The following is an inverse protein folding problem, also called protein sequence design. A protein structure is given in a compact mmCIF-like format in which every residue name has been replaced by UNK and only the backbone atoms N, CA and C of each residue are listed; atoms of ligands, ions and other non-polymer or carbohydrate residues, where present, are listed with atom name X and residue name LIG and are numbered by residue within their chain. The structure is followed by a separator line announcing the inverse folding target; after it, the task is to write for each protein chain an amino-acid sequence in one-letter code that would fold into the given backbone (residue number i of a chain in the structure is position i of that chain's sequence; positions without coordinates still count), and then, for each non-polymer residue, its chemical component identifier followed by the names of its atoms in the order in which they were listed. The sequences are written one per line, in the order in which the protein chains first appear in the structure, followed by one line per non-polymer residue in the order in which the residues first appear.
data_IF_862122800658
#
_entry.id   IF_862122800658
#
_cell.length_a   1.000
_cell.length_b   1.000
_cell.length_c   1.000
_cell.angle_alpha   90.00
_cell.angle_beta   90.00
_cell.angle_gamma   90.00
#
_symmetry.space_group_name_H-M   'P 1'
#
loop_
_entity.id
_entity.type
_entity.pdbx_description
1 polymer ?
#
# COMPACT_ATOMS: atom_id res chain seq x y z
N UNK A 1 31.08 8.17 -23.67
CA UNK A 1 29.63 8.24 -23.89
C UNK A 1 29.63 6.76 -22.53
N UNK A 2 29.22 7.16 -21.24
CA UNK A 2 28.94 6.16 -20.64
C UNK A 2 27.18 6.23 -20.36
N UNK A 3 26.84 4.77 -20.92
CA UNK A 3 25.08 4.51 -21.17
C UNK A 3 24.82 4.57 -19.62
N UNK A 4 24.38 5.06 -18.88
CA UNK A 4 23.53 5.19 -17.32
C UNK A 4 22.66 4.32 -17.41
N UNK A 5 22.97 2.77 -17.16
CA UNK A 5 21.70 1.41 -16.79
C UNK A 5 20.50 2.35 -16.06
N UNK A 6 19.40 2.41 -16.55
CA UNK A 6 18.16 3.07 -15.77
C UNK A 6 18.28 2.29 -14.15
N UNK A 7 18.41 3.08 -13.34
CA UNK A 7 18.11 2.46 -12.18
C UNK A 7 16.91 1.94 -11.84
N UNK A 8 16.71 0.86 -12.27
CA UNK A 8 15.64 -0.19 -12.39
C UNK A 8 14.47 0.43 -12.26
N UNK A 9 13.69 1.48 -12.65
CA UNK A 9 12.20 1.36 -12.17
C UNK A 9 11.31 0.22 -11.40
N UNK A 10 10.94 0.25 -10.14
CA UNK A 10 10.15 -0.74 -9.24
C UNK A 10 9.26 -1.03 -10.07
N UNK A 11 8.92 -1.87 -10.60
CA UNK A 11 7.37 -2.17 -11.36
C UNK A 11 6.54 -1.62 -10.13
N UNK A 12 5.26 -0.61 -10.62
CA UNK A 12 4.52 -0.35 -9.60
C UNK A 12 3.28 -1.93 -9.13
N UNK A 13 2.70 -1.57 -7.59
CA UNK A 13 1.84 -2.70 -7.39
C UNK A 13 0.63 -2.70 -8.27
N UNK A 14 -0.16 -3.99 -8.66
CA UNK A 14 -1.15 -3.84 -9.65
C UNK A 14 -2.13 -4.54 -8.83
N UNK A 15 -1.77 -5.46 -8.06
CA UNK A 15 -2.40 -6.40 -7.37
C UNK A 15 -1.91 -7.16 -6.18
N UNK A 16 -3.14 -7.54 -5.29
CA UNK A 16 -2.14 -8.83 -4.27
C UNK A 16 -3.86 -9.68 -4.05
N UNK A 17 -2.85 -10.93 -3.31
CA UNK A 17 -3.55 -12.16 -3.27
C UNK A 17 -3.35 -12.95 -1.98
N UNK A 18 -4.09 -12.88 -0.89
CA UNK A 18 -3.80 -14.28 0.33
C UNK A 18 -3.28 -15.91 -0.28
N UNK A 19 -2.90 -16.22 -0.54
CA UNK A 19 -2.32 -17.71 -1.36
C UNK A 19 -2.37 -18.44 0.33
N UNK A 20 -2.84 -19.80 0.09
CA UNK A 20 -1.91 -21.07 1.25
C UNK A 20 -0.58 -21.57 0.95
N UNK A 21 0.26 -21.58 1.18
CA UNK A 21 1.69 -22.20 0.65
C UNK A 21 1.90 -22.92 1.81
N UNK A 22 2.49 -24.02 2.02
CA UNK A 22 3.01 -24.88 2.46
C UNK A 22 2.13 -24.77 4.12
N UNK A 23 0.57 -24.87 3.98
CA UNK A 23 -0.15 -24.50 5.10
C UNK A 23 -0.07 -23.49 5.93
N UNK A 24 0.41 -22.22 5.54
CA UNK A 24 0.92 -21.28 5.76
C UNK A 24 0.05 -19.85 4.67
N UNK A 25 -0.72 -18.58 5.31
CA UNK A 25 -0.99 -18.15 4.30
C UNK A 25 0.08 -16.97 3.90
N UNK A 26 0.27 -16.61 2.51
CA UNK A 26 1.04 -15.75 2.46
C UNK A 26 0.61 -14.50 1.22
N UNK A 27 0.98 -13.36 2.08
CA UNK A 27 0.72 -12.33 0.69
C UNK A 27 1.75 -12.44 -0.58
N UNK A 28 0.62 -12.39 -1.81
CA UNK A 28 1.38 -12.20 -2.94
C UNK A 28 1.05 -10.93 -3.40
N UNK A 29 2.68 -10.51 -4.00
CA UNK A 29 2.20 -9.02 -4.47
C UNK A 29 2.32 -9.37 -6.27
N UNK A 30 1.59 -8.29 -6.50
CA UNK A 30 1.61 -8.73 -7.74
C UNK A 30 1.39 -6.95 -8.60
N UNK A 31 3.07 -6.83 -9.93
CA UNK A 31 3.08 -5.94 -10.19
C UNK A 31 2.94 -5.78 -11.24
N UNK A 32 3.46 -4.62 -12.22
CA UNK A 32 3.10 -3.94 -13.49
C UNK A 32 4.20 -4.97 -14.61
N UNK A 33 4.94 -5.70 -14.43
CA UNK A 33 5.92 -6.03 -15.49
C UNK A 33 5.68 -7.48 -14.93
N UNK A 34 4.71 -8.04 -14.62
CA UNK A 34 3.79 -9.65 -14.34
C UNK A 34 4.90 -10.18 -13.43
N UNK A 35 5.90 -9.66 -12.52
CA UNK A 35 6.38 -10.44 -11.75
C UNK A 35 5.41 -10.41 -10.22
N UNK A 36 6.07 -11.12 -9.48
CA UNK A 36 5.47 -11.44 -8.16
C UNK A 36 6.17 -11.61 -6.67
N UNK A 37 5.79 -11.23 -5.17
CA UNK A 37 6.68 -11.72 -4.63
C UNK A 37 5.98 -12.04 -3.47
N UNK A 38 6.16 -13.10 -2.56
CA UNK A 38 5.32 -13.43 -1.20
C UNK A 38 6.14 -12.53 -0.21
N UNK A 39 5.38 -12.39 0.57
CA UNK A 39 5.65 -12.46 1.93
C UNK A 39 4.90 -13.26 3.36
N UNK A 40 5.48 -13.64 4.16
CA UNK A 40 4.44 -14.60 5.33
C UNK A 40 3.85 -13.69 6.44
N UNK A 41 4.39 -12.66 6.85
CA UNK A 41 3.93 -11.46 7.22
C UNK A 41 3.02 -10.34 6.96
N UNK A 42 2.61 -9.48 7.27
CA UNK A 42 2.47 -8.16 7.19
C UNK A 42 4.04 -7.12 7.60
N UNK A 43 4.68 -7.27 8.77
CA UNK A 43 5.46 -6.77 8.78
C UNK A 43 6.86 -7.23 8.06
N UNK A 44 7.37 -8.03 7.20
CA UNK A 44 7.75 -8.50 6.44
C UNK A 44 7.72 -7.52 4.90
N UNK A 45 6.62 -7.25 4.68
CA UNK A 45 6.05 -6.48 3.57
C UNK A 45 6.13 -5.40 3.91
N UNK A 46 6.26 -4.47 4.65
CA UNK A 46 6.28 -3.31 5.22
C UNK A 46 8.06 -3.08 5.07
N UNK A 47 8.69 -3.48 5.86
CA UNK A 47 9.92 -3.17 5.71
C UNK A 47 10.75 -3.55 4.11
N UNK A 48 9.76 -4.20 3.19
CA UNK A 48 10.40 -3.98 1.91
C UNK A 48 9.64 -3.33 0.89
N UNK A 49 8.57 -2.44 1.35
CA UNK A 49 8.43 -1.32 0.40
C UNK A 49 8.29 -0.28 0.96
N UNK A 50 8.52 1.05 -0.11
CA UNK A 50 8.95 1.96 0.05
C UNK A 50 7.16 2.62 -0.22
N UNK A 51 7.04 3.86 0.21
CA UNK A 51 5.70 5.01 0.88
C UNK A 51 4.80 4.56 -0.51
N UNK A 52 5.16 4.47 -1.92
CA UNK A 52 4.52 4.74 -3.06
C UNK A 52 4.45 3.43 -3.24
N UNK A 53 4.70 2.43 -2.96
CA UNK A 53 4.65 0.94 -2.76
C UNK A 53 2.95 1.23 -1.69
N UNK A 54 3.33 1.21 -0.77
CA UNK A 54 2.46 1.27 0.56
C UNK A 54 0.81 2.03 0.12
N UNK A 55 1.19 3.36 -0.46
CA UNK A 55 0.25 3.67 -1.19
C UNK A 55 -0.78 3.05 -2.33
N UNK A 56 -0.13 2.33 -3.31
CA UNK A 56 -0.65 1.61 -4.41
C UNK A 56 -1.59 0.38 -3.70
N UNK A 57 -0.79 -0.53 -2.73
CA UNK A 57 -1.64 -1.08 -1.96
C UNK A 57 -2.27 -1.00 -1.19
N UNK A 58 -2.54 0.44 -0.42
CA UNK A 58 -3.51 1.34 0.12
C UNK A 58 -4.77 1.95 -0.76
N UNK A 59 -4.59 1.70 -1.99
CA UNK A 59 -5.89 2.11 -2.99
C UNK A 59 -6.40 0.57 -3.83
N UNK A 60 -5.56 -0.38 -3.48
CA UNK A 60 -6.03 -1.45 -3.97
C UNK A 60 -7.11 -2.17 -2.90
N UNK A 61 -6.24 -2.45 -1.95
CA UNK A 61 -7.38 -2.84 -0.67
C UNK A 61 -8.06 -1.64 -0.57
N UNK A 62 -8.42 -0.64 -0.52
CA UNK A 62 -9.41 0.27 -0.35
C UNK A 62 -10.43 0.39 -1.59
N UNK A 63 -10.26 -0.23 -2.53
CA UNK A 63 -11.06 -0.19 -4.23
C UNK A 63 -11.79 -1.80 -3.59
N UNK A 64 -10.84 -2.72 -3.35
CA UNK A 64 -10.98 -4.48 -3.43
C UNK A 64 -12.68 -4.47 -2.19
N UNK A 65 -12.06 -3.46 -1.02
CA UNK A 65 -13.33 -4.13 0.43
C UNK A 65 -14.42 -2.58 0.46
N UNK A 66 -14.32 -1.75 -1.01
CA UNK A 66 -15.47 -0.45 -0.65
C UNK A 66 -16.39 -1.13 -0.87
N UNK A 67 -17.05 -2.37 -1.59
CA UNK A 67 -18.50 -3.16 -1.45
C UNK A 67 -18.51 -4.45 -1.17
N UNK A 68 -17.55 -4.77 -0.78
CA UNK A 68 -17.07 -6.87 -0.02
C UNK A 68 -16.23 -6.57 0.95
N UNK A 69 -17.02 -7.34 1.91
CA UNK A 69 -16.34 -7.71 3.35
C UNK A 69 -14.90 -8.69 3.17
N UNK A 70 -13.73 -8.53 3.91
CA UNK A 70 -12.65 -9.43 3.87
C UNK A 70 -13.38 -11.01 4.61
N UNK A 71 -13.17 -11.85 3.80
CA UNK A 71 -13.32 -13.35 3.64
C UNK A 71 -12.39 -13.90 4.41
N UNK A 72 -11.48 -13.68 4.73
CA UNK A 72 -10.04 -14.26 5.97
C UNK A 72 -9.49 -13.47 6.35
N UNK A 73 -8.82 -13.88 7.31
CA UNK A 73 -8.31 -13.30 9.02
C UNK A 73 -7.06 -12.08 8.13
N UNK A 74 -6.46 -12.46 6.99
CA UNK A 74 -5.26 -11.96 6.85
C UNK A 74 -5.35 -10.42 5.83
N UNK A 75 -6.66 -10.84 5.31
CA UNK A 75 -7.28 -9.75 4.67
C UNK A 75 -8.23 -8.78 5.19
N UNK A 76 -8.68 -9.05 6.74
CA UNK A 76 -9.26 -8.16 7.57
C UNK A 76 -8.04 -7.36 8.43
N UNK A 77 -6.86 -7.85 8.96
CA UNK A 77 -5.55 -7.74 9.43
C UNK A 77 -4.98 -6.44 8.39
N UNK A 78 -4.99 -6.75 7.32
CA UNK A 78 -4.28 -6.08 5.94
C UNK A 78 -4.95 -4.70 6.15
N UNK A 79 -6.59 -4.49 5.85
CA UNK A 79 -7.67 -3.68 5.58
C UNK A 79 -7.28 -2.87 6.51
N UNK A 80 -7.16 -3.32 8.10
CA UNK A 80 -7.65 -2.35 9.17
C UNK A 80 -6.08 -1.91 9.18
N UNK A 81 -4.83 -2.87 9.43
CA UNK A 81 -3.55 -1.99 9.46
C UNK A 81 -3.52 -0.50 8.88
N UNK A 82 -3.56 -1.00 7.17
CA UNK A 82 -3.80 0.05 6.40
C UNK A 82 -4.62 1.24 6.43
N UNK A 83 -5.82 1.00 7.10
CA UNK A 83 -6.86 1.68 7.46
C UNK A 83 -6.21 2.95 8.39
N UNK A 84 -5.68 2.16 9.50
CA UNK A 84 -5.06 2.75 11.01
C UNK A 84 -3.70 3.47 9.97
N UNK A 85 -2.57 3.57 9.37
CA UNK A 85 -1.71 3.80 8.91
C UNK A 85 -2.03 5.18 7.76
N UNK A 86 -2.91 4.92 7.14
CA UNK A 86 -3.19 6.07 6.01
C UNK A 86 -4.67 6.89 6.82
N UNK A 87 -5.11 6.39 7.85
CA UNK A 87 -6.46 6.87 8.59
C UNK A 87 -6.06 7.94 9.23
N UNK A 88 -5.18 7.76 10.02
CA UNK A 88 -4.21 8.47 10.35
C UNK A 88 -3.94 9.70 9.46
N UNK A 89 -2.72 9.22 8.89
CA UNK A 89 -2.34 10.44 7.82
C UNK A 89 -3.04 11.26 7.20
N UNK A 90 -4.77 10.40 6.59
CA UNK A 90 -5.89 11.45 5.93
C UNK A 90 -6.61 12.51 7.12
N UNK A 91 -6.39 11.85 8.54
CA UNK A 91 -6.58 13.27 9.26
C UNK A 91 -5.88 14.03 9.40
N UNK A 92 -4.76 13.99 9.56
CA UNK A 92 -3.44 15.20 9.73
C UNK A 92 -3.34 15.36 8.44
N UNK A 93 -3.25 14.94 7.11
CA UNK A 93 -3.01 15.52 5.89
C UNK A 93 -4.65 16.24 5.95
N UNK A 94 -5.74 16.32 6.11
CA UNK A 94 -6.84 17.43 6.39
C UNK A 94 -6.35 18.33 7.18
N UNK A 95 -6.17 18.11 8.48
CA UNK A 95 -5.48 18.98 9.31
C UNK A 95 -4.66 19.89 9.23
N UNK A 96 -2.98 19.41 8.19
CA UNK A 96 -2.44 20.21 7.51
C UNK A 96 -2.81 21.33 6.31
N UNK A 97 -3.34 20.68 5.49
CA UNK A 97 -4.73 21.24 4.32
C UNK A 97 -5.28 22.26 5.30
N UNK A 98 -5.92 22.48 6.10
CA UNK A 98 -6.54 23.39 6.51
C UNK A 98 -5.90 24.08 7.84
N UNK A 99 -4.41 24.02 8.13
CA UNK A 99 -3.63 25.04 8.68
C UNK A 99 -2.82 25.87 7.31
N UNK A 100 -2.88 25.04 6.46
CA UNK A 100 -1.95 25.84 5.29
C UNK A 100 -2.78 26.92 4.74
N UNK A 101 -4.46 26.74 4.99
CA UNK A 101 -5.15 27.92 4.76
C UNK A 101 -5.52 28.95 5.04
N UNK A 102 -5.28 29.38 6.83
CA UNK A 102 -5.47 29.85 7.45
C UNK A 102 -4.46 31.17 7.43
N UNK A 103 -3.10 30.94 6.54
CA UNK A 103 -1.94 32.00 6.50
C UNK A 103 -2.01 32.98 5.03
N UNK A 104 -3.12 32.42 4.01
CA UNK A 104 -3.02 33.24 3.25
C UNK A 104 -4.43 34.05 2.88
N UNK A 105 -4.43 35.08 2.91
CA UNK A 105 -5.26 36.25 3.06
C UNK A 105 -5.86 36.81 4.18
N UNK A 106 -5.44 37.96 4.95
CA UNK A 106 -5.71 38.81 5.06
C UNK A 106 -4.70 40.49 4.64
N UNK A 107 -5.22 41.40 3.36
CA UNK A 107 -4.83 42.34 3.02
C UNK A 107 -3.90 43.01 3.49
#
# INVERSE_FOLDING_TARGET
FVEAVPLAQKASIMDYQVVVVDNKPKYKIIRADDTHQFYISFTTLLKNFDREDLKALWRIVKDRFSSKKPTNFSNEYLLLTLKTMFGELDAHDAIWRSQKGTYGLSL
#
